data_IF_679165706576
#
_entry.id   IF_679165706576
#
_cell.length_a   1.000
_cell.length_b   1.000
_cell.length_c   1.000
_cell.angle_alpha   90.00
_cell.angle_beta   90.00
_cell.angle_gamma   90.00
#
_symmetry.space_group_name_H-M   'P 1'
#
loop_
_entity.id
_entity.type
_entity.pdbx_description
1 polymer ?
#
# COMPACT_ATOMS: atom_id res chain seq x y z
N UNK A 1 3.62 12.96 -12.70
CA UNK A 1 4.17 12.02 -11.64
C UNK A 1 4.01 11.21 -11.16
N UNK A 2 3.44 9.78 -10.91
CA UNK A 2 3.12 9.05 -9.58
C UNK A 2 3.27 7.45 -10.09
N UNK A 3 3.23 6.96 -8.96
CA UNK A 3 3.61 5.90 -8.55
C UNK A 3 2.60 4.45 -8.59
N UNK A 4 2.89 3.25 -9.79
CA UNK A 4 1.69 2.19 -9.56
C UNK A 4 2.15 1.60 -8.53
N UNK A 5 1.59 1.13 -7.57
CA UNK A 5 1.91 -0.23 -6.78
C UNK A 5 1.50 -1.59 -6.92
N UNK A 6 1.82 -2.55 -7.57
CA UNK A 6 1.34 -3.91 -7.13
C UNK A 6 1.67 -4.75 -5.70
N UNK A 7 0.61 -5.30 -5.02
CA UNK A 7 1.01 -6.00 -4.31
C UNK A 7 0.28 -7.56 -4.08
N UNK A 8 0.71 -8.74 -3.84
CA UNK A 8 0.60 -9.98 -3.91
C UNK A 8 0.18 -10.05 -2.10
N UNK A 9 -1.18 -9.80 -1.81
CA UNK A 9 -2.03 -10.20 -0.44
C UNK A 9 -3.39 -10.82 -0.57
N UNK A 10 -4.41 -11.40 0.25
CA UNK A 10 -5.21 -11.59 0.51
C UNK A 10 -6.03 -10.22 0.60
N UNK A 11 -6.93 -9.96 -0.43
CA UNK A 11 -7.93 -9.06 -0.04
C UNK A 11 -8.70 -8.77 1.14
N UNK A 12 -9.15 -9.95 1.75
CA UNK A 12 -9.60 -10.11 2.70
C UNK A 12 -8.64 -10.21 3.95
N UNK A 13 -7.04 -10.78 3.92
CA UNK A 13 -6.60 -10.44 4.84
C UNK A 13 -6.55 -8.87 4.81
N UNK A 14 -6.46 -8.47 3.77
CA UNK A 14 -5.92 -6.95 4.18
C UNK A 14 -6.91 -6.27 5.10
N UNK A 15 -8.24 -6.58 4.70
CA UNK A 15 -9.58 -5.78 5.26
C UNK A 15 -9.51 -6.05 6.20
N UNK A 16 -9.15 -7.52 7.30
CA UNK A 16 -9.18 -7.83 8.72
C UNK A 16 -7.91 -7.16 9.23
N UNK A 17 -6.94 -6.96 8.58
CA UNK A 17 -6.01 -5.85 9.45
C UNK A 17 -7.16 -4.60 9.73
N UNK A 18 -7.85 -4.01 9.23
CA UNK A 18 -8.77 -3.05 9.41
C UNK A 18 -9.99 -3.23 10.41
N UNK A 19 -10.28 -4.64 10.57
CA UNK A 19 -11.56 -5.04 11.17
C UNK A 19 -12.31 -4.29 12.44
N UNK A 20 -11.32 -3.68 12.89
CA UNK A 20 -12.14 -2.89 14.08
C UNK A 20 -11.82 -3.96 15.21
N UNK A 21 -11.82 -5.08 15.55
CA UNK A 21 -11.51 -6.29 16.68
C UNK A 21 -10.69 -5.92 17.43
N UNK A 22 -10.33 -6.15 18.99
CA UNK A 22 -9.58 -5.79 19.72
C UNK A 22 -8.50 -6.44 19.21
N UNK A 23 -7.96 -7.99 18.70
CA UNK A 23 -7.30 -8.70 17.76
C UNK A 23 -6.40 -8.07 16.67
N UNK A 24 -7.06 -7.33 15.51
CA UNK A 24 -6.89 -6.65 15.01
C UNK A 24 -6.09 -5.20 15.60
N UNK A 25 -6.90 -4.82 16.26
CA UNK A 25 -6.38 -3.06 16.99
C UNK A 25 -5.19 -2.92 17.64
N UNK A 26 -4.81 -4.78 18.22
CA UNK A 26 -3.58 -5.08 18.70
C UNK A 26 -2.83 -5.11 17.68
N UNK A 27 -2.99 -6.09 17.16
CA UNK A 27 -1.84 -6.13 15.62
C UNK A 27 -1.42 -4.81 15.25
N UNK A 28 -2.45 -3.87 14.98
CA UNK A 28 -1.71 -2.84 14.10
C UNK A 28 -1.05 -1.86 14.80
N UNK A 29 -1.67 -1.26 16.30
CA UNK A 29 -0.64 -1.00 17.53
C UNK A 29 0.87 -1.68 17.63
N UNK A 30 0.73 -3.11 17.66
CA UNK A 30 2.08 -3.52 17.98
C UNK A 30 2.76 -3.39 16.37
N UNK A 31 2.39 -3.50 15.11
CA UNK A 31 2.69 -3.01 13.81
C UNK A 31 3.78 -1.31 13.73
N UNK A 32 2.73 -0.56 14.59
CA UNK A 32 3.14 0.71 14.69
C UNK A 32 4.31 1.35 15.32
N UNK A 33 4.29 -0.04 16.59
CA UNK A 33 5.05 0.41 17.26
C UNK A 33 6.56 -0.03 16.68
N UNK A 34 6.59 -1.04 16.03
CA UNK A 34 7.97 -1.74 15.59
C UNK A 34 8.41 -0.68 14.40
N UNK A 35 6.99 -0.20 13.26
CA UNK A 35 7.93 0.22 12.29
C UNK A 35 8.44 1.73 12.45
N UNK A 36 7.61 2.39 13.46
CA UNK A 36 7.78 3.89 13.97
C UNK A 36 8.22 4.54 16.03
N UNK A 37 9.26 3.60 16.03
CA UNK A 37 9.33 3.02 17.68
C UNK A 37 9.35 5.24 17.94
N UNK A 38 8.84 5.06 19.49
CA UNK A 38 8.98 6.27 19.93
C UNK A 38 10.24 6.87 20.26
N UNK A 39 10.82 8.04 19.74
CA UNK A 39 12.49 8.66 20.16
C UNK A 39 12.31 8.58 21.41
N UNK A 40 13.37 8.19 21.97
CA UNK A 40 14.15 8.19 23.10
C UNK A 40 14.53 9.63 23.36
N UNK A 41 13.68 10.13 24.26
CA UNK A 41 13.81 12.15 24.87
C UNK A 41 15.15 11.52 25.04
N UNK A 42 16.27 12.29 25.41
CA UNK A 42 17.19 12.31 26.04
C UNK A 42 17.09 12.58 27.20
N UNK A 43 17.20 11.37 28.56
CA UNK A 43 16.99 11.84 29.97
C UNK A 43 17.27 12.96 30.02
N UNK A 44 16.27 14.23 31.27
CA UNK A 44 16.94 15.91 32.09
C UNK A 44 17.95 15.11 32.37
N UNK A 45 19.21 15.38 31.97
CA UNK A 45 20.29 15.53 32.47
C UNK A 45 20.30 16.91 33.11
N UNK A 46 20.36 17.07 34.31
CA UNK A 46 20.80 18.68 34.92
C UNK A 46 22.25 18.67 34.76
N UNK A 47 21.87 20.42 35.00
CA UNK A 47 22.08 21.38 35.94
C UNK A 47 21.98 22.91 35.78
N UNK A 48 21.17 23.48 34.58
CA UNK A 48 20.71 25.16 34.32
C UNK A 48 19.48 25.19 34.70
N UNK A 49 18.59 25.02 35.53
CA UNK A 49 17.27 25.10 35.59
C UNK A 49 17.27 26.41 37.18
N UNK A 50 18.84 27.15 36.81
CA UNK A 50 18.98 27.94 38.15
C UNK A 50 19.36 29.72 37.33
N UNK A 51 19.47 29.77 36.29
CA UNK A 51 19.16 30.71 35.96
C UNK A 51 17.78 31.36 34.99
N UNK A 52 17.06 32.46 35.45
CA UNK A 52 16.30 33.64 34.88
C UNK A 52 14.73 33.28 34.26
N UNK A 53 14.33 33.87 34.31
CA UNK A 53 12.69 34.26 34.21
C UNK A 53 11.93 34.70 32.69
N UNK A 54 12.78 33.56 31.58
CA UNK A 54 11.71 34.58 30.57
C UNK A 54 11.45 33.59 29.43
N UNK A 55 10.42 33.38 28.75
CA UNK A 55 10.01 32.18 27.89
C UNK A 55 9.63 31.24 29.01
N UNK A 56 8.15 30.96 29.58
CA UNK A 56 7.46 29.68 29.01
C UNK A 56 7.12 29.44 28.05
N UNK A 57 7.57 29.03 27.07
CA UNK A 57 7.43 28.17 25.93
C UNK A 57 7.00 26.44 26.33
N UNK A 58 5.83 25.89 25.84
CA UNK A 58 5.58 24.97 26.45
C UNK A 58 6.91 23.79 25.73
N UNK A 59 7.40 23.90 27.08
CA UNK A 59 8.93 22.66 26.50
C UNK A 59 7.83 21.02 27.18
N UNK A 60 7.51 20.59 26.24
CA UNK A 60 7.22 19.37 26.24
C UNK A 60 6.00 18.85 25.44
N UNK A 61 5.19 20.14 24.31
CA UNK A 61 4.26 19.91 23.76
C UNK A 61 4.65 18.20 22.65
N UNK A 62 4.79 17.84 21.90
CA UNK A 62 4.63 16.69 21.32
C UNK A 62 4.94 17.06 19.73
N UNK A 63 6.06 17.05 19.62
CA UNK A 63 6.03 17.39 17.57
C UNK A 63 5.45 15.81 17.02
N UNK A 64 4.28 16.18 16.92
CA UNK A 64 3.57 15.12 15.83
C UNK A 64 3.53 15.52 14.21
N UNK A 65 4.86 14.28 13.82
CA UNK A 65 5.00 14.43 12.49
C UNK A 65 4.14 13.93 11.74
N UNK A 66 3.65 15.07 10.35
CA UNK A 66 2.13 14.89 9.63
C UNK A 66 2.44 13.31 9.14
N UNK A 67 3.52 12.63 8.92
CA UNK A 67 3.69 11.60 8.23
C UNK A 67 3.89 10.32 9.22
N UNK A 68 3.80 10.14 10.06
CA UNK A 68 3.86 9.40 11.38
C UNK A 68 2.82 8.93 12.15
N UNK A 69 1.81 7.96 12.14
CA UNK A 69 1.11 7.40 12.49
C UNK A 69 1.01 7.47 14.12
N UNK A 70 0.21 8.41 15.00
CA UNK A 70 -0.12 8.29 16.29
C UNK A 70 -1.25 7.40 16.67
N UNK A 71 -0.76 7.03 18.01
CA UNK A 71 -2.33 6.11 18.13
C UNK A 71 -3.26 6.05 18.28
N UNK A 72 -3.85 7.76 18.64
CA UNK A 72 -5.16 7.94 17.61
C UNK A 72 -5.44 7.56 16.26
N UNK A 73 -4.73 8.02 15.31
CA UNK A 73 -4.58 7.56 13.77
C UNK A 73 -4.51 6.13 14.00
N UNK A 74 -4.00 5.15 14.44
CA UNK A 74 -4.61 3.44 14.50
C UNK A 74 -5.34 3.09 15.26
N UNK A 75 -6.34 3.73 15.86
CA UNK A 75 -7.07 3.73 16.46
C UNK A 75 -8.65 4.21 15.47
N UNK A 76 -8.52 5.58 15.14
CA UNK A 76 -9.64 5.88 14.17
C UNK A 76 -9.58 5.01 12.85
N UNK A 77 -8.40 4.78 12.09
CA UNK A 77 -8.23 3.96 11.26
C UNK A 77 -8.80 2.62 11.33
N UNK A 78 -8.21 2.38 12.70
CA UNK A 78 -8.98 0.45 12.84
C UNK A 78 -10.06 -0.16 12.92
N UNK A 79 -11.05 1.39 13.54
CA UNK A 79 -12.59 1.44 13.26
C UNK A 79 -13.40 1.80 12.45
N UNK A 80 -12.73 2.64 11.68
CA UNK A 80 -13.31 2.96 10.43
C UNK A 80 -13.72 4.51 10.60
N UNK A 81 -12.71 5.03 11.72
CA UNK A 81 -13.50 6.13 12.03
C UNK A 81 -12.72 7.33 10.74
N UNK A 82 -13.40 8.61 10.99
CA UNK A 82 -13.21 9.56 9.44
C UNK A 82 -11.76 10.24 10.29
N UNK A 83 -10.59 9.59 9.65
CA UNK A 83 -9.25 10.59 9.75
C UNK A 83 -9.49 11.96 9.35
N UNK A 84 -8.66 12.83 9.78
CA UNK A 84 -8.94 14.31 9.58
C UNK A 84 -8.09 14.52 8.26
N UNK A 85 -8.18 15.22 7.29
CA UNK A 85 -7.50 15.71 6.15
C UNK A 85 -6.02 15.68 5.79
N UNK A 86 -5.35 16.47 7.24
CA UNK A 86 -3.86 16.44 7.36
C UNK A 86 -3.13 15.21 8.16
N UNK A 87 -4.07 14.54 8.60
CA UNK A 87 -3.56 13.06 9.35
C UNK A 87 -3.66 11.97 7.92
N UNK A 88 -4.14 12.15 6.63
CA UNK A 88 -4.23 11.44 5.88
C UNK A 88 -3.57 10.63 5.35
N UNK A 89 -2.33 11.33 5.36
CA UNK A 89 -0.39 10.94 5.05
C UNK A 89 -0.59 9.71 5.83
N UNK A 90 -0.61 10.20 7.47
CA UNK A 90 0.05 9.08 8.08
C UNK A 90 -1.03 8.07 8.32
N UNK A 91 -2.33 8.09 8.08
CA UNK A 91 -3.32 6.73 7.68
C UNK A 91 -3.21 5.97 6.69
N UNK A 92 -2.42 6.74 5.78
CA UNK A 92 -1.80 6.16 4.54
C UNK A 92 -0.36 4.99 4.81
N UNK A 93 0.47 5.71 5.70
CA UNK A 93 1.80 4.86 5.83
C UNK A 93 1.48 3.60 6.95
N UNK A 94 0.35 3.63 7.76
CA UNK A 94 -0.24 2.75 8.19
C UNK A 94 -0.41 1.65 7.36
N UNK A 95 -1.70 2.14 6.38
CA UNK A 95 -1.26 0.52 5.47
C UNK A 95 -0.18 0.51 4.55
N UNK A 96 0.56 1.19 4.12
CA UNK A 96 1.83 0.89 3.97
C UNK A 96 2.21 -0.12 4.86
N UNK A 97 2.40 0.27 5.86
CA UNK A 97 3.09 -0.85 6.89
C UNK A 97 2.33 -2.12 6.86
N UNK A 98 0.78 -2.71 7.00
CA UNK A 98 0.72 -3.70 6.72
C UNK A 98 0.52 -4.35 5.76
N UNK A 99 0.72 -3.86 4.20
CA UNK A 99 0.98 -4.16 3.54
C UNK A 99 2.44 -4.82 3.31
N UNK A 100 3.68 -3.95 3.60
CA UNK A 100 5.40 -4.52 3.82
C UNK A 100 4.97 -5.65 4.78
N UNK A 101 4.77 -5.75 5.22
CA UNK A 101 4.28 -6.94 6.63
C UNK A 101 3.74 -8.02 6.36
N UNK A 102 2.29 -7.92 5.70
CA UNK A 102 2.14 -8.55 5.51
C UNK A 102 1.95 -9.43 3.86
N UNK A 103 2.70 -8.35 2.74
CA UNK A 103 2.01 -8.68 1.71
C UNK A 103 3.27 -10.32 1.35
N UNK A 104 3.00 -10.72 0.08
CA UNK A 104 4.12 -11.59 0.05
C UNK A 104 5.21 -11.36 -0.95
N UNK A 105 4.67 -10.27 -1.92
CA UNK A 105 5.76 -9.78 -3.08
C UNK A 105 5.05 -8.27 -3.05
N UNK A 106 5.55 -6.99 -3.53
CA UNK A 106 5.01 -6.11 -3.82
C UNK A 106 5.91 -5.22 -4.82
N UNK A 107 5.40 -4.67 -5.91
CA UNK A 107 6.22 -4.06 -7.05
C UNK A 107 5.66 -2.88 -7.23
N UNK A 108 6.60 -1.74 -6.86
CA UNK A 108 6.35 0.00 -7.35
C UNK A 108 6.99 0.06 -8.49
N UNK A 109 6.08 1.22 -9.47
CA UNK A 109 6.44 1.47 -10.81
C UNK A 109 6.50 3.34 -10.98
N UNK A 110 7.22 3.70 -11.38
CA UNK A 110 6.65 5.34 -12.08
C UNK A 110 5.74 5.07 -12.97
N UNK A 111 4.84 5.94 -13.25
CA UNK A 111 3.65 5.78 -14.00
C UNK A 111 2.50 6.97 -13.66
N UNK A 112 2.39 7.36 -14.47
CA UNK A 112 1.30 8.26 -14.53
C UNK A 112 -0.18 7.87 -15.55
N UNK A 113 -0.65 8.67 -15.34
CA UNK A 113 -2.04 8.41 -16.79
C UNK A 113 -1.68 7.87 -17.92
N UNK A 114 -1.36 8.84 -18.56
CA UNK A 114 -0.49 8.52 -19.90
C UNK A 114 0.67 7.32 -20.30
N UNK A 115 1.68 6.92 -18.98
CA UNK A 115 2.23 5.95 -19.41
C UNK A 115 1.21 4.53 -19.21
N UNK A 116 0.04 4.91 -18.23
CA UNK A 116 -0.93 3.74 -18.30
C UNK A 116 -1.37 3.23 -19.17
N UNK A 117 -1.97 4.54 -20.06
CA UNK A 117 -2.80 4.76 -21.20
C UNK A 117 -1.95 4.13 -22.62
N UNK A 118 -0.56 4.94 -22.42
CA UNK A 118 0.26 4.02 -23.45
C UNK A 118 0.48 2.55 -23.58
N UNK A 119 0.59 1.87 -22.10
CA UNK A 119 1.08 0.31 -22.20
C UNK A 119 0.01 -0.16 -22.23
N UNK A 120 -1.08 0.53 -21.61
CA UNK A 120 -2.90 -0.51 -22.32
C UNK A 120 -2.99 -0.40 -23.53
N UNK A 121 -2.30 0.77 -24.29
CA UNK A 121 -2.67 0.73 -25.64
C UNK A 121 -1.85 -0.31 -26.32
N UNK A 122 -0.55 -0.49 -26.23
CA UNK A 122 0.23 -1.32 -26.67
C UNK A 122 0.21 -2.75 -26.44
N UNK A 123 -0.49 -3.34 -25.30
CA UNK A 123 -1.19 -4.66 -24.59
C UNK A 123 -2.14 -4.94 -25.60
N UNK A 124 -2.98 -4.31 -25.80
CA UNK A 124 -4.19 -4.48 -26.55
C UNK A 124 -3.73 -4.28 -28.21
N UNK A 125 -2.70 -3.49 -28.45
CA UNK A 125 -2.63 -3.57 -30.17
C UNK A 125 -1.49 -5.53 -29.77
N UNK A 126 -1.00 -5.91 -29.31
CA UNK A 126 -0.92 -6.58 -28.57
C UNK A 126 -1.72 -8.32 -28.71
N UNK A 127 -3.33 -7.41 -28.65
CA UNK A 127 -4.19 -8.87 -28.66
C UNK A 127 -4.52 -8.71 -27.25
N UNK A 128 -3.87 -8.28 -26.53
CA UNK A 128 -4.52 -8.38 -24.83
C UNK A 128 -5.89 -8.03 -24.60
N UNK A 129 -6.88 -8.90 -24.08
CA UNK A 129 -7.83 -8.90 -23.78
C UNK A 129 -7.77 -7.20 -22.79
N UNK A 130 -8.89 -6.35 -22.95
CA UNK A 130 -9.05 -5.38 -22.09
C UNK A 130 -9.44 -5.27 -20.93
N UNK A 131 -9.96 -6.49 -20.14
CA UNK A 131 -10.40 -6.64 -19.06
C UNK A 131 -9.25 -7.09 -18.31
N UNK A 132 -7.77 -7.08 -18.98
CA UNK A 132 -6.48 -7.35 -18.21
C UNK A 132 -5.56 -6.24 -18.73
N UNK A 133 -6.21 -4.87 -18.86
CA UNK A 133 -5.34 -3.61 -19.03
C UNK A 133 -5.13 -3.18 -17.76
N UNK A 134 -3.95 -2.49 -17.24
CA UNK A 134 -3.42 -1.59 -15.93
C UNK A 134 -5.01 -1.27 -15.83
N UNK A 135 -5.09 0.02 -16.29
CA UNK A 135 -6.42 0.43 -15.69
C UNK A 135 -7.79 0.00 -15.43
N UNK A 136 -7.85 -1.21 -15.93
CA UNK A 136 -9.35 -1.69 -15.27
C UNK A 136 -9.13 -2.72 -13.73
N UNK A 137 -7.49 -2.76 -13.48
CA UNK A 137 -7.08 -2.98 -11.89
C UNK A 137 -8.45 -2.44 -10.89
N UNK A 138 -7.96 -0.51 -11.44
CA UNK A 138 -8.98 0.38 -10.54
C UNK A 138 -10.34 0.14 -10.36
N UNK A 139 -11.09 -0.68 -11.20
CA UNK A 139 -12.52 -0.80 -11.41
C UNK A 139 -12.95 -1.32 -10.14
N UNK A 140 -12.76 -2.26 -9.15
CA UNK A 140 -13.30 -2.89 -7.83
C UNK A 140 -12.07 -2.21 -6.85
N UNK A 141 -12.75 -1.07 -6.13
CA UNK A 141 -12.08 -0.47 -4.82
C UNK A 141 -11.62 -1.75 -3.81
N UNK A 142 -10.69 -1.84 -3.05
CA UNK A 142 -10.39 -2.27 -2.11
C UNK A 142 -11.70 -2.50 -0.77
N UNK A 143 -11.93 -1.32 -0.42
CA UNK A 143 -13.21 -1.10 0.16
C UNK A 143 -12.50 -0.96 2.33
N UNK A 144 -11.15 -0.76 1.71
CA UNK A 144 -10.34 -0.14 2.93
C UNK A 144 -10.96 0.80 3.70
N UNK A 145 -11.21 1.12 5.31
CA UNK A 145 -11.77 1.61 5.55
C UNK A 145 -11.33 2.92 6.22
N UNK A 146 -10.42 3.85 4.65
CA UNK A 146 -9.09 4.54 4.77
C UNK A 146 -9.95 5.38 3.59
N UNK A 147 -10.05 6.75 3.93
CA UNK A 147 -10.09 7.66 2.63
C UNK A 147 -8.80 7.62 2.15
N UNK A 148 -9.04 7.77 0.04
CA UNK A 148 -8.19 8.03 -0.28
C UNK A 148 -7.70 9.46 -0.43
N UNK A 149 -6.18 9.78 -0.69
CA UNK A 149 -5.36 10.75 -1.06
C UNK A 149 -5.95 11.71 -2.04
N UNK A 150 -5.34 12.61 -2.39
CA UNK A 150 -5.97 13.61 -3.62
C UNK A 150 -5.50 12.76 -4.89
N UNK A 151 -6.32 12.42 -5.68
CA UNK A 151 -5.75 11.51 -7.05
C UNK A 151 -5.39 9.99 -7.06
N UNK A 152 -5.32 9.65 -5.96
CA UNK A 152 -4.99 8.36 -5.24
C UNK A 152 -6.57 7.42 -6.22
N UNK A 153 -5.87 6.57 -6.64
CA UNK A 153 -6.57 5.07 -7.04
C UNK A 153 -6.16 3.75 -6.47
N UNK A 154 -6.96 2.69 -6.03
CA UNK A 154 -6.60 1.59 -6.00
C UNK A 154 -7.78 0.84 -6.14
N UNK A 155 -7.77 -0.66 -6.25
CA UNK A 155 -8.44 -1.47 -6.51
C UNK A 155 -7.73 -3.28 -6.41
N UNK A 156 -8.53 -3.77 -6.82
CA UNK A 156 -8.01 -5.14 -6.89
C UNK A 156 -8.79 -6.59 -7.80
N UNK A 157 -7.76 -7.13 -7.87
CA UNK A 157 -8.09 -8.88 -8.53
C UNK A 157 -8.00 -10.04 -7.62
N UNK A 158 -9.06 -10.90 -8.11
CA UNK A 158 -9.26 -11.91 -7.10
C UNK A 158 -7.96 -13.35 -7.97
N UNK A 159 -7.55 -14.33 -6.83
CA UNK A 159 -6.04 -14.71 -7.82
C UNK A 159 -6.55 -15.39 -8.54
N UNK A 160 -7.97 -15.90 -9.03
CA UNK A 160 -8.12 -16.54 -10.51
C UNK A 160 -7.90 -15.78 -11.50
N UNK A 161 -8.18 -14.62 -11.36
CA UNK A 161 -8.13 -12.96 -12.21
C UNK A 161 -6.66 -12.89 -12.29
N UNK A 162 -6.18 -13.04 -11.29
CA UNK A 162 -4.72 -12.31 -11.27
C UNK A 162 -3.42 -13.40 -12.11
N UNK A 163 -4.00 -14.82 -12.10
CA UNK A 163 -3.41 -15.78 -12.75
C UNK A 163 -3.65 -15.32 -14.50
N UNK A 164 -5.32 -15.67 -14.64
CA UNK A 164 -5.44 -15.14 -15.97
C UNK A 164 -4.59 -14.31 -16.47
N UNK A 165 -4.72 -12.80 -16.03
CA UNK A 165 -4.15 -12.04 -16.40
C UNK A 165 -2.51 -11.68 -16.22
N UNK A 166 -1.68 -13.01 -15.70
CA UNK A 166 -0.41 -13.19 -15.72
C UNK A 166 0.04 -14.11 -17.10
N UNK A 167 -0.97 -15.04 -17.07
CA UNK A 167 -1.08 -15.79 -18.85
C UNK A 167 -1.22 -15.20 -19.57
N UNK A 168 -2.36 -14.06 -19.96
CA UNK A 168 -2.48 -12.91 -20.52
C UNK A 168 -1.21 -12.35 -21.36
N UNK A 169 -0.75 -11.55 -20.27
CA UNK A 169 0.41 -10.78 -20.21
C UNK A 169 1.57 -11.46 -21.30
N UNK A 170 1.82 -12.53 -20.63
CA UNK A 170 2.76 -13.52 -21.14
C UNK A 170 2.81 -14.03 -22.73
N UNK A 171 1.23 -13.90 -23.06
CA UNK A 171 1.18 -14.27 -24.08
C UNK A 171 1.17 -13.07 -25.09
N UNK A 172 1.06 -11.95 -24.66
CA UNK A 172 1.02 -11.14 -25.82
C UNK A 172 2.68 -10.20 -25.68
N UNK A 173 3.18 -10.29 -24.56
CA UNK A 173 4.76 -9.88 -24.43
C UNK A 173 6.34 -10.17 -25.88
N UNK A 174 5.67 -11.23 -26.47
CA UNK A 174 6.24 -10.87 -28.10
C UNK A 174 5.84 -9.93 -28.85
N UNK A 175 4.98 -9.63 -28.90
CA UNK A 175 4.27 -8.82 -30.25
C UNK A 175 4.15 -7.47 -29.39
N UNK A 176 4.41 -7.14 -28.13
CA UNK A 176 4.45 -5.46 -28.11
C UNK A 176 5.79 -4.78 -28.55
N UNK A 177 4.97 -3.46 -28.86
CA UNK A 177 6.32 -1.86 -29.26
C UNK A 177 7.28 -2.22 -27.96
N UNK A 178 8.67 -1.78 -28.42
CA UNK A 178 9.84 -1.62 -28.00
C UNK A 178 9.77 -0.87 -27.21
N UNK A 179 9.03 0.06 -26.83
CA UNK A 179 9.07 1.88 -26.10
C UNK A 179 8.10 0.85 -24.51
N UNK A 180 7.03 0.22 -24.84
CA UNK A 180 6.27 -0.72 -23.65
C UNK A 180 6.74 -1.64 -23.10
N UNK A 181 7.54 -2.49 -24.28
CA UNK A 181 8.07 -3.63 -23.53
C UNK A 181 9.00 -4.04 -22.11
N UNK A 182 9.74 -2.86 -21.60
CA UNK A 182 10.52 -2.99 -20.22
C UNK A 182 9.58 -3.21 -19.09
N UNK A 183 8.04 -2.45 -19.44
CA UNK A 183 7.28 -2.22 -18.28
C UNK A 183 6.03 -2.98 -18.75
N UNK A 184 6.26 -3.75 -19.21
CA UNK A 184 5.25 -5.14 -19.33
C UNK A 184 6.28 -5.99 -18.79
N UNK A 185 7.48 -6.44 -19.37
CA UNK A 185 8.33 -7.53 -18.61
C UNK A 185 8.24 -7.52 -17.60
N UNK A 186 8.78 -6.55 -16.54
CA UNK A 186 8.39 -6.32 -14.86
C UNK A 186 7.50 -6.52 -14.67
N UNK A 187 6.80 -6.40 -14.73
CA UNK A 187 5.12 -6.48 -14.23
C UNK A 187 4.72 -8.25 -14.56
N UNK A 188 5.13 -8.57 -15.93
CA UNK A 188 4.82 -9.65 -16.09
C UNK A 188 5.64 -10.96 -15.37
N UNK A 189 7.01 -10.86 -15.44
CA UNK A 189 7.94 -11.06 -14.42
C UNK A 189 7.31 -11.65 -12.83
N UNK A 190 6.71 -10.04 -12.73
CA UNK A 190 6.47 -9.96 -10.97
C UNK A 190 4.76 -11.01 -11.08
N UNK A 191 4.34 -10.88 -11.79
CA UNK A 191 3.02 -12.02 -11.85
C UNK A 191 2.91 -13.20 -12.07
N UNK A 192 3.89 -13.63 -12.70
CA UNK A 192 4.31 -15.15 -12.55
C UNK A 192 4.68 -15.74 -11.26
N UNK A 193 5.21 -14.57 -10.49
CA UNK A 193 4.95 -15.16 -8.98
C UNK A 193 3.92 -15.64 -8.43
N UNK A 194 2.71 -15.32 -8.72
CA UNK A 194 1.32 -16.13 -8.25
C UNK A 194 1.07 -17.33 -7.84
N UNK A 195 1.59 -18.49 -8.68
CA UNK A 195 1.97 -19.71 -8.28
C UNK A 195 2.22 -19.88 -7.49
N UNK A 196 3.45 -19.25 -6.78
CA UNK A 196 4.85 -19.25 -5.22
C UNK A 196 4.13 -19.02 -4.25
N UNK A 197 3.45 -18.00 -4.30
CA UNK A 197 3.12 -17.10 -2.77
C UNK A 197 1.72 -18.33 -2.55
N UNK A 198 0.86 -18.76 -3.64
CA UNK A 198 -0.46 -19.74 -3.40
C UNK A 198 -0.01 -21.06 -2.85
N UNK A 199 1.37 -21.69 -3.17
CA UNK A 199 1.95 -22.53 -2.54
C UNK A 199 2.21 -21.65 -1.26
N UNK A 200 2.81 -20.84 -0.91
CA UNK A 200 3.29 -20.59 0.20
C UNK A 200 2.14 -20.30 1.13
N UNK A 201 1.61 -19.58 0.62
CA UNK A 201 -0.13 -19.55 1.96
C UNK A 201 -1.35 -21.08 2.54
N UNK A 202 -0.93 -21.76 1.56
CA UNK A 202 -1.33 -22.71 1.81
C UNK A 202 -0.52 -23.54 2.78
N UNK A 203 0.82 -24.15 2.36
CA UNK A 203 2.11 -24.21 3.50
C UNK A 203 1.69 -23.60 5.19
N UNK A 204 1.59 -21.93 4.55
CA UNK A 204 1.45 -21.30 6.34
C UNK A 204 -0.19 -20.79 6.49
N UNK A 205 -0.99 -21.93 6.27
CA UNK A 205 -2.31 -21.82 6.52
C UNK A 205 -2.78 -20.39 6.63
N UNK A 206 -2.66 -19.41 5.38
CA UNK A 206 -2.74 -17.87 5.19
C UNK A 206 -3.48 -18.46 4.01
N UNK A 207 -4.86 -17.29 3.81
CA UNK A 207 -5.18 -17.05 2.53
C UNK A 207 -4.41 -16.76 1.17
N UNK A 208 -4.70 -17.72 0.38
CA UNK A 208 -3.99 -17.24 -1.24
C UNK A 208 -4.28 -15.39 -1.87
N UNK A 209 -2.85 -15.30 -2.39
CA UNK A 209 -2.85 -13.73 -2.72
C UNK A 209 -4.16 -13.48 -3.58
N UNK A 210 -4.39 -12.28 -3.60
CA UNK A 210 -4.89 -11.70 -4.25
C UNK A 210 -4.23 -10.31 -5.17
N UNK A 211 -4.49 -9.79 -6.05
CA UNK A 211 -3.53 -9.12 -6.48
C UNK A 211 -4.05 -7.67 -6.17
N UNK A 212 -3.64 -6.60 -5.11
CA UNK A 212 -3.72 -5.42 -4.65
C UNK A 212 -3.41 -4.22 -5.69
N UNK A 213 -4.04 -3.08 -6.30
CA UNK A 213 -3.26 -1.63 -6.67
C UNK A 213 -3.76 -0.59 -5.98
N UNK A 214 -2.42 0.05 -6.25
CA UNK A 214 -2.68 1.48 -5.50
C UNK A 214 -2.12 2.11 -7.00
N UNK A 215 -2.52 3.44 -7.41
CA UNK A 215 -2.17 4.52 -7.86
C UNK A 215 -1.72 5.82 -7.20
N UNK A 216 -0.90 6.00 -6.84
CA UNK A 216 -0.87 7.83 -5.73
C UNK A 216 0.46 8.28 -7.08
N UNK A 217 -0.37 9.90 -6.93
CA UNK A 217 0.23 10.97 -7.94
C UNK A 217 1.66 11.55 -6.50
N UNK A 218 3.12 11.67 -7.49
CA UNK A 218 3.42 12.48 -6.39
C UNK A 218 3.75 13.40 -5.61
#
# INVERSE_FOLDING_TARGET
MGTVSLHAIGIDELRDAFAGTDAAVGRLRSLALATWPPEDRPGRGSLLSKLGPFSRQAVGAPVVRPEIPTGRDVDDVAHGREVPPDRRTAAWALVDAVIADTAWDSLALPADDRTIDDLDFALASAGLPSRFGLRQLFDRPTGIPVKKLPGMADGYLRRDRAEAMASAWTAALPDLAPSAAPLARRITQWLAGFPVWAASADEAGRPAPDLVVWYRPD
#
